data_IF_725515029172
#
_entry.id   IF_725515029172
#
_cell.length_a   1.000
_cell.length_b   1.000
_cell.length_c   1.000
_cell.angle_alpha   90.00
_cell.angle_beta   90.00
_cell.angle_gamma   90.00
#
_symmetry.space_group_name_H-M   'P 1'
#
loop_
_entity.id
_entity.type
_entity.pdbx_description
1 polymer ?
#
# COMPACT_ATOMS: atom_id res chain seq x y z
N UNK A 1 7.00 14.10 -22.25
CA UNK A 1 7.57 13.87 -22.21
C UNK A 1 8.75 14.35 -20.94
N UNK A 2 9.01 13.11 -19.76
CA UNK A 2 9.74 12.85 -18.52
C UNK A 2 10.10 14.65 -18.14
N UNK A 3 9.73 14.58 -17.18
CA UNK A 3 10.30 15.12 -15.57
C UNK A 3 9.49 14.81 -14.65
N UNK A 4 9.39 13.61 -14.52
CA UNK A 4 9.50 12.92 -12.72
C UNK A 4 10.78 13.00 -12.56
N UNK A 5 11.36 14.17 -11.32
CA UNK A 5 12.56 14.86 -11.12
C UNK A 5 12.16 13.17 -9.83
N UNK A 6 12.96 12.40 -9.86
CA UNK A 6 13.36 10.98 -9.01
C UNK A 6 14.33 12.48 -8.39
N UNK A 7 13.61 12.81 -7.51
CA UNK A 7 15.04 13.97 -6.65
C UNK A 7 15.80 12.53 -6.44
N UNK A 8 17.05 12.29 -6.69
CA UNK A 8 18.17 11.30 -6.79
C UNK A 8 18.62 11.56 -5.86
N UNK A 9 18.99 12.46 -5.41
CA UNK A 9 19.87 13.50 -4.24
C UNK A 9 19.92 13.03 -3.00
N UNK A 10 18.95 12.44 -2.43
CA UNK A 10 18.62 11.29 -1.10
C UNK A 10 18.53 10.61 -1.07
N UNK A 11 18.92 9.97 -1.77
CA UNK A 11 18.44 8.16 -2.17
C UNK A 11 16.77 8.11 -1.11
N UNK A 12 16.35 7.07 -1.30
CA UNK A 12 15.36 5.68 -0.90
C UNK A 12 14.38 6.32 0.76
N UNK A 13 15.22 7.19 1.65
CA UNK A 13 15.63 7.56 3.05
C UNK A 13 13.98 8.51 3.33
N UNK A 14 14.26 9.50 2.10
CA UNK A 14 13.07 10.24 2.47
C UNK A 14 11.91 10.10 1.86
N UNK A 15 11.95 9.46 0.96
CA UNK A 15 10.52 8.25 0.40
C UNK A 15 9.91 7.60 1.58
N UNK A 16 10.85 6.73 2.07
CA UNK A 16 10.93 5.57 2.96
C UNK A 16 10.43 6.48 4.51
N UNK A 17 10.67 7.67 5.10
CA UNK A 17 10.33 8.03 5.98
C UNK A 17 9.15 9.44 5.92
N UNK A 18 8.83 9.23 4.62
CA UNK A 18 7.26 9.80 4.41
C UNK A 18 6.62 8.82 4.13
N UNK A 19 6.78 7.25 4.44
CA UNK A 19 5.71 6.49 3.45
C UNK A 19 5.64 5.87 5.07
N UNK A 20 6.44 6.09 6.06
CA UNK A 20 6.71 5.70 7.84
C UNK A 20 5.86 7.07 8.51
N UNK A 21 5.54 8.27 7.51
CA UNK A 21 4.81 8.91 8.79
C UNK A 21 3.71 9.20 8.34
N UNK A 22 3.24 9.48 7.11
CA UNK A 22 1.94 9.63 6.58
C UNK A 22 1.37 8.34 6.11
N UNK A 23 1.56 7.14 6.17
CA UNK A 23 0.80 5.58 6.26
C UNK A 23 1.17 4.97 6.78
N UNK A 24 2.16 4.56 7.59
CA UNK A 24 2.71 3.63 8.79
C UNK A 24 2.37 3.99 9.91
N UNK A 25 2.56 5.03 10.09
CA UNK A 25 2.30 5.84 11.49
C UNK A 25 0.72 5.34 12.10
N UNK A 26 -0.05 6.37 11.04
CA UNK A 26 -1.73 6.63 11.36
C UNK A 26 -2.17 5.11 11.24
N UNK A 27 -2.07 4.39 10.22
CA UNK A 27 -2.24 2.73 10.53
C UNK A 27 -2.21 2.10 11.01
N UNK A 28 -1.08 2.03 11.71
CA UNK A 28 -0.62 1.54 13.54
C UNK A 28 -1.47 1.93 14.47
N UNK A 29 -1.95 3.14 14.63
CA UNK A 29 -2.24 3.85 15.44
C UNK A 29 -4.23 3.15 15.30
N UNK A 30 -4.91 3.02 13.98
CA UNK A 30 -6.44 2.69 13.67
C UNK A 30 -6.03 0.68 14.08
N UNK A 31 -4.95 0.27 13.88
CA UNK A 31 -5.14 -1.02 13.48
C UNK A 31 -5.16 -1.24 15.68
N UNK A 32 -3.90 -0.47 16.25
CA UNK A 32 -3.81 -0.37 17.86
C UNK A 32 -5.38 -0.32 18.56
N UNK A 33 -6.17 0.96 17.98
CA UNK A 33 -7.73 0.83 18.34
C UNK A 33 -8.64 -0.59 17.66
N UNK A 34 -7.89 -1.42 17.00
CA UNK A 34 -8.81 -2.58 17.03
C UNK A 34 -10.13 -2.06 15.67
N UNK A 35 -9.80 -0.97 14.62
CA UNK A 35 -10.77 -0.72 13.62
C UNK A 35 -10.34 -1.58 12.44
N UNK A 36 -10.00 -2.75 12.41
CA UNK A 36 -9.39 -3.31 10.81
C UNK A 36 -9.86 -5.06 11.84
N UNK A 37 -10.27 -5.18 12.99
CA UNK A 37 -10.41 -7.09 13.49
C UNK A 37 -11.30 -7.36 12.47
N UNK A 38 -10.37 -8.60 12.21
CA UNK A 38 -11.66 -10.03 11.30
C UNK A 38 -11.79 -9.03 9.91
N UNK A 39 -10.95 -8.12 9.50
CA UNK A 39 -10.85 -7.97 7.90
C UNK A 39 -9.14 -8.18 7.54
N UNK A 40 -9.02 -8.61 6.35
CA UNK A 40 -7.89 -8.77 5.89
C UNK A 40 -7.31 -8.44 4.72
N UNK A 41 -8.06 -7.15 4.41
CA UNK A 41 -7.55 -6.53 2.84
C UNK A 41 -7.88 -4.70 3.87
N UNK A 42 -6.90 -3.79 3.53
CA UNK A 42 -6.93 -2.41 4.08
C UNK A 42 -7.06 -1.57 2.58
N UNK A 43 -7.75 -0.72 2.41
CA UNK A 43 -7.91 -0.26 1.10
C UNK A 43 -7.66 1.22 1.66
N UNK A 44 -7.25 2.17 1.00
CA UNK A 44 -6.45 3.36 1.50
C UNK A 44 -7.25 4.34 0.10
N UNK A 45 -7.72 5.10 0.37
CA UNK A 45 -8.17 6.49 -0.11
C UNK A 45 -7.02 7.74 0.09
N UNK A 46 -6.63 8.77 -0.88
CA UNK A 46 -6.33 9.77 -0.95
C UNK A 46 -7.42 11.19 -0.80
N UNK A 47 -8.04 11.34 0.11
CA UNK A 47 -8.47 12.77 0.21
C UNK A 47 -7.63 14.06 -0.47
N UNK A 48 -7.98 14.63 -1.25
CA UNK A 48 -7.77 15.82 -1.85
C UNK A 48 -8.25 17.31 -2.20
N UNK A 49 -7.73 18.63 -2.01
CA UNK A 49 -8.65 19.37 -2.32
C UNK A 49 -9.05 19.92 -3.84
N UNK A 50 -10.09 21.07 -3.49
CA UNK A 50 -10.44 21.63 -4.82
C UNK A 50 -8.85 22.09 -5.94
N UNK A 51 -7.49 21.97 -5.09
CA UNK A 51 -6.24 22.51 -5.94
C UNK A 51 -5.34 20.99 -6.07
N UNK A 52 -5.85 19.76 -5.93
CA UNK A 52 -5.63 18.58 -5.96
C UNK A 52 -4.44 18.09 -4.90
N UNK A 53 -4.02 18.68 -4.21
CA UNK A 53 -3.00 18.37 -2.49
C UNK A 53 -3.82 17.69 -1.78
N UNK A 54 -3.31 16.75 -1.43
CA UNK A 54 -3.44 15.73 -0.13
C UNK A 54 -4.02 16.12 1.03
N UNK A 55 -4.77 16.25 1.27
CA UNK A 55 -5.38 16.50 2.68
C UNK A 55 -5.27 15.32 3.68
N UNK A 56 -5.82 14.35 3.41
CA UNK A 56 -5.80 12.85 4.63
C UNK A 56 -5.91 11.63 3.48
N UNK A 57 -5.77 10.76 4.21
CA UNK A 57 -5.77 9.31 4.01
C UNK A 57 -7.00 8.97 4.79
N UNK A 58 -7.58 7.96 3.99
CA UNK A 58 -9.21 7.14 4.64
C UNK A 58 -8.18 6.02 4.87
N UNK A 59 -8.45 4.90 5.96
CA UNK A 59 -8.38 3.49 5.45
C UNK A 59 -9.45 3.09 5.90
N UNK A 60 -9.92 1.98 4.75
CA UNK A 60 -11.51 0.83 5.17
C UNK A 60 -10.52 -0.29 5.16
N UNK A 61 -10.92 -1.02 6.15
CA UNK A 61 -10.84 -2.62 6.04
C UNK A 61 -11.87 -3.47 5.55
N UNK A 62 -11.99 -4.36 4.63
CA UNK A 62 -12.22 -5.31 3.81
C UNK A 62 -12.18 -6.50 4.20
N UNK A 63 -13.23 -7.17 3.77
CA UNK A 63 -12.86 -9.02 3.93
C UNK A 63 -13.29 -9.23 2.52
N UNK A 64 -11.79 -9.78 2.34
CA UNK A 64 -11.63 -10.43 0.74
C UNK A 64 -10.99 -11.83 0.88
N UNK A 65 -12.01 -12.99 0.72
CA UNK A 65 -12.13 -14.10 0.42
C UNK A 65 -10.32 -14.72 0.00
N UNK A 66 -9.75 -15.55 0.80
CA UNK A 66 -8.84 -15.62 0.23
C UNK A 66 -8.53 -16.33 -1.16
N UNK A 67 -8.05 -16.10 -1.92
CA UNK A 67 -7.75 -16.34 -3.24
C UNK A 67 -6.97 -17.86 -2.98
N UNK A 68 -7.99 -18.77 -3.68
CA UNK A 68 -7.44 -20.03 -3.41
C UNK A 68 -5.89 -19.62 -4.13
N UNK A 69 -5.03 -20.13 -3.50
CA UNK A 69 -4.00 -20.04 -4.70
C UNK A 69 -3.84 -20.79 -6.10
N UNK A 70 -4.09 -19.98 -7.08
CA UNK A 70 -4.09 -20.95 -8.25
C UNK A 70 -2.90 -22.00 -8.49
N UNK A 71 -2.59 -23.26 -9.23
CA UNK A 71 -2.24 -23.82 -8.95
C UNK A 71 -0.61 -23.30 -10.35
N UNK A 72 -0.14 -23.18 -9.88
CA UNK A 72 1.36 -22.61 -11.19
C UNK A 72 2.20 -23.83 -11.28
N UNK A 73 1.27 -24.13 -12.53
CA UNK A 73 1.55 -25.50 -12.79
C UNK A 73 3.47 -25.70 -12.91
N UNK A 74 3.78 -26.93 -11.91
CA UNK A 74 4.97 -27.70 -11.88
C UNK A 74 5.18 -27.75 -14.08
N UNK A 75 5.62 -26.91 -14.59
CA UNK A 75 5.74 -27.57 -15.66
C UNK A 75 7.11 -28.31 -15.79
N UNK A 76 7.41 -29.38 -16.10
CA UNK A 76 8.19 -30.64 -15.96
C UNK A 76 8.20 -30.77 -17.84
N UNK A 77 9.73 -30.02 -17.63
CA UNK A 77 10.24 -29.60 -19.22
C UNK A 77 10.79 -31.07 -18.95
N UNK A 78 10.54 -32.10 -19.53
CA UNK A 78 10.99 -33.08 -20.05
C UNK A 78 12.05 -33.27 -20.85
N UNK A 79 13.68 -33.67 -20.38
CA UNK A 79 14.17 -33.97 -21.04
C UNK A 79 13.86 -34.69 -23.03
N UNK A 80 14.73 -33.56 -23.72
CA UNK A 80 14.90 -34.68 -25.03
C UNK A 80 16.39 -34.10 -25.50
#
# INVERSE_FOLDING_TARGET
MIKKGSNTDYGARPLRRAIESFVEDPLAEELLKGEFNGKDTIVVDAVRDDEGKLRRLIFKGEVRGKQEPEPVGAGTESAD
#
